data_IF_160643407788
#
_entry.id   IF_160643407788
#
_cell.length_a   1.000
_cell.length_b   1.000
_cell.length_c   1.000
_cell.angle_alpha   90.00
_cell.angle_beta   90.00
_cell.angle_gamma   90.00
#
_symmetry.space_group_name_H-M   'P 1'
#
loop_
_entity.id
_entity.type
_entity.pdbx_description
1 polymer ?
#
# COMPACT_ATOMS: atom_id res chain seq x y z
N UNK A 1 13.13 3.57 -52.65
CA UNK A 1 13.51 3.02 -51.31
C UNK A 1 13.63 3.60 -50.17
N UNK A 2 14.21 4.17 -49.80
CA UNK A 2 14.86 4.76 -48.67
C UNK A 2 13.54 5.16 -47.86
N UNK A 3 12.91 5.57 -48.35
CA UNK A 3 11.30 5.80 -47.34
C UNK A 3 10.38 4.83 -46.84
N UNK A 4 10.73 3.60 -46.97
CA UNK A 4 9.76 2.55 -46.79
C UNK A 4 10.74 2.11 -45.38
N UNK A 5 12.04 2.31 -45.49
CA UNK A 5 12.90 1.70 -44.83
C UNK A 5 13.33 2.88 -43.08
N UNK A 6 12.71 4.02 -43.66
CA UNK A 6 12.31 5.19 -42.69
C UNK A 6 11.65 4.83 -41.67
N UNK A 7 10.28 4.68 -42.54
CA UNK A 7 8.99 4.20 -41.85
C UNK A 7 9.02 3.21 -41.18
N UNK A 8 9.75 2.07 -41.60
CA UNK A 8 9.99 0.78 -40.64
C UNK A 8 10.66 1.20 -39.58
N UNK A 9 11.80 2.09 -39.67
CA UNK A 9 12.35 1.99 -38.70
C UNK A 9 12.13 2.89 -37.69
N UNK A 10 11.19 3.79 -38.13
CA UNK A 10 10.48 5.05 -37.19
C UNK A 10 9.23 3.90 -36.45
N UNK A 11 8.53 3.26 -36.93
CA UNK A 11 7.39 2.45 -36.31
C UNK A 11 8.24 1.38 -35.36
N UNK A 12 9.40 0.76 -35.62
CA UNK A 12 10.08 0.01 -34.91
C UNK A 12 10.71 0.95 -33.00
N UNK A 13 11.11 2.00 -33.54
CA UNK A 13 11.77 2.69 -32.97
C UNK A 13 10.14 3.38 -31.60
N UNK A 14 8.91 4.16 -32.59
CA UNK A 14 7.98 3.98 -31.35
C UNK A 14 7.58 2.61 -30.27
N UNK A 15 7.31 1.41 -31.25
CA UNK A 15 6.97 -0.01 -30.84
C UNK A 15 7.67 -0.28 -29.30
N UNK A 16 9.24 0.17 -30.02
CA UNK A 16 10.55 0.11 -28.64
C UNK A 16 10.31 0.75 -27.47
N UNK A 17 9.70 1.94 -27.88
CA UNK A 17 10.07 2.98 -26.78
C UNK A 17 9.18 2.86 -25.86
N UNK A 18 7.84 2.53 -26.41
CA UNK A 18 5.99 2.34 -25.85
C UNK A 18 6.80 0.64 -25.00
N UNK A 19 7.54 -0.38 -25.33
CA UNK A 19 7.93 -1.66 -24.53
C UNK A 19 9.10 -0.93 -23.85
N UNK A 20 10.11 0.12 -24.07
CA UNK A 20 10.49 0.47 -22.65
C UNK A 20 9.66 1.07 -21.62
N UNK A 21 8.93 2.34 -21.97
CA UNK A 21 7.78 3.12 -20.77
C UNK A 21 7.14 2.12 -20.00
N UNK A 22 6.60 0.64 -20.73
CA UNK A 22 5.97 -0.51 -20.24
C UNK A 22 6.47 -1.16 -19.31
N UNK A 23 7.69 -1.54 -19.75
CA UNK A 23 8.75 -2.05 -18.83
C UNK A 23 9.33 -1.35 -17.31
N UNK A 24 9.58 -0.30 -18.00
CA UNK A 24 9.66 0.31 -16.72
C UNK A 24 8.78 0.66 -15.67
N UNK A 25 7.34 1.21 -16.33
CA UNK A 25 6.21 1.13 -15.51
C UNK A 25 6.15 -0.05 -14.96
N UNK A 26 6.06 -1.46 -15.45
CA UNK A 26 6.20 -2.23 -14.55
C UNK A 26 6.99 -2.70 -13.57
N UNK A 27 8.20 -2.74 -13.77
CA UNK A 27 9.47 -2.35 -13.21
C UNK A 27 9.67 -1.75 -11.79
N UNK A 28 8.72 -0.20 -11.66
CA UNK A 28 8.69 0.46 -10.46
C UNK A 28 7.83 0.00 -10.12
N UNK A 29 6.41 -0.83 -10.26
CA UNK A 29 4.95 -1.39 -10.05
C UNK A 29 5.44 -2.56 -9.32
N UNK A 30 6.19 -3.44 -9.74
CA UNK A 30 6.70 -4.72 -9.44
C UNK A 30 7.49 -4.79 -7.89
N UNK A 31 8.08 -3.78 -7.47
CA UNK A 31 8.75 -3.42 -6.16
C UNK A 31 8.10 -3.28 -5.02
N UNK A 32 8.47 -4.43 -4.25
CA UNK A 32 7.92 -3.78 -3.20
C UNK A 32 8.19 -2.99 -2.15
N UNK A 33 6.63 -2.41 -1.73
CA UNK A 33 6.83 -1.36 -1.03
C UNK A 33 7.74 -1.31 0.25
N UNK A 34 8.66 -0.80 0.85
CA UNK A 34 9.27 -1.20 2.17
C UNK A 34 8.29 -0.58 2.90
N UNK A 35 7.85 -1.21 4.57
CA UNK A 35 6.77 -0.88 5.47
C UNK A 35 7.64 -0.64 6.26
N UNK A 36 7.74 0.31 7.34
CA UNK A 36 8.49 -0.04 8.60
C UNK A 36 7.88 -0.19 9.95
N UNK A 37 8.06 -0.78 10.64
CA UNK A 37 7.71 -1.61 12.05
C UNK A 37 8.19 -1.18 12.97
N UNK A 38 7.71 -0.48 13.54
CA UNK A 38 8.54 0.13 15.17
C UNK A 38 7.84 -1.06 16.15
N UNK A 39 9.35 -1.58 16.97
CA UNK A 39 9.05 -3.32 17.89
C UNK A 39 10.25 -2.92 18.33
N UNK A 40 9.70 -3.58 20.12
CA UNK A 40 10.49 -3.78 21.26
C UNK A 40 11.85 -4.37 20.42
N UNK A 41 12.90 -4.38 21.13
CA UNK A 41 13.60 -5.27 20.85
C UNK A 41 14.04 -6.93 21.04
N UNK A 42 14.93 -7.04 20.56
CA UNK A 42 15.02 -8.56 21.08
C UNK A 42 15.77 -8.70 22.42
N UNK A 43 15.01 -10.10 23.01
CA UNK A 43 14.21 -10.88 22.45
C UNK A 43 12.98 -10.81 23.09
N UNK A 44 12.39 -9.53 22.79
CA UNK A 44 10.99 -9.40 23.22
C UNK A 44 10.06 -10.45 21.95
N UNK A 45 8.74 -11.50 22.96
CA UNK A 45 7.60 -12.09 21.84
C UNK A 45 6.93 -10.91 21.21
N UNK A 46 7.21 -9.73 21.48
CA UNK A 46 6.45 -8.70 19.62
C UNK A 46 7.66 -9.02 18.40
N UNK A 47 9.38 -8.08 18.90
CA UNK A 47 9.78 -8.55 17.97
C UNK A 47 10.08 -10.34 16.81
N UNK A 48 9.21 -11.16 17.95
CA UNK A 48 9.70 -12.73 17.17
C UNK A 48 8.20 -12.79 16.42
N UNK A 49 7.15 -12.39 16.76
CA UNK A 49 5.77 -11.76 16.21
C UNK A 49 6.04 -10.80 14.78
N UNK A 50 7.27 -9.91 15.15
CA UNK A 50 7.12 -9.13 13.90
C UNK A 50 7.48 -9.50 13.09
N UNK A 51 9.08 -10.68 13.23
CA UNK A 51 10.00 -10.89 12.42
C UNK A 51 9.23 -12.66 11.63
N UNK A 52 8.41 -12.96 12.04
CA UNK A 52 7.39 -14.32 11.73
C UNK A 52 5.98 -13.27 10.85
N UNK A 53 6.12 -12.20 10.99
CA UNK A 53 4.85 -11.23 9.95
C UNK A 53 5.78 -11.02 9.01
N UNK A 54 7.18 -10.65 9.32
CA UNK A 54 7.92 -10.02 7.89
C UNK A 54 8.10 -11.48 6.80
N UNK A 55 8.42 -12.47 7.54
CA UNK A 55 8.13 -13.41 6.30
C UNK A 55 7.61 -14.09 5.89
N UNK A 56 6.39 -14.26 6.78
CA UNK A 56 4.91 -14.74 5.93
C UNK A 56 4.45 -13.89 4.87
N UNK A 57 4.90 -12.44 4.92
CA UNK A 57 4.63 -11.61 3.74
C UNK A 57 5.66 -11.96 2.65
N UNK A 58 6.78 -12.15 3.29
CA UNK A 58 8.09 -12.41 2.02
C UNK A 58 7.40 -13.65 1.31
N UNK A 59 7.17 -14.74 1.94
CA UNK A 59 6.59 -16.19 1.19
C UNK A 59 5.11 -15.84 0.83
N UNK A 60 4.07 -14.92 0.93
CA UNK A 60 3.18 -14.77 0.70
C UNK A 60 3.42 -13.67 -0.76
N UNK A 61 4.50 -13.56 -1.25
CA UNK A 61 5.07 -12.52 -2.22
C UNK A 61 4.08 -10.85 -2.32
N UNK A 62 3.87 -11.00 -0.88
CA UNK A 62 3.28 -9.41 -0.55
C UNK A 62 3.74 -8.74 -1.47
N UNK A 63 3.07 -7.43 -1.75
CA UNK A 63 3.30 -5.93 -2.29
C UNK A 63 4.00 -5.27 -1.50
N UNK A 64 4.64 -5.69 -0.48
CA UNK A 64 5.15 -5.10 0.61
C UNK A 64 6.30 -5.90 1.43
N UNK A 65 7.19 -5.12 2.21
CA UNK A 65 8.23 -5.68 2.69
C UNK A 65 8.47 -4.93 4.70
N UNK A 66 8.49 -5.97 5.29
CA UNK A 66 8.51 -5.42 6.83
C UNK A 66 10.06 -5.01 7.09
N UNK A 67 10.05 -3.32 7.04
CA UNK A 67 11.48 -3.36 7.84
C UNK A 67 11.42 -3.31 9.54
N UNK A 68 12.09 -4.32 10.19
CA UNK A 68 11.93 -3.89 11.63
C UNK A 68 12.88 -2.93 12.49
N UNK A 69 12.39 -2.02 12.97
CA UNK A 69 12.84 -0.67 13.70
C UNK A 69 12.37 -0.77 14.73
N UNK A 70 13.96 -1.86 15.89
CA UNK A 70 13.48 -1.58 17.10
C UNK A 70 14.11 -0.48 18.27
N UNK A 71 12.87 -0.41 18.80
CA UNK A 71 12.56 0.84 19.94
C UNK A 71 13.34 0.82 21.46
N UNK A 72 14.09 1.67 22.17
CA UNK A 72 14.32 1.75 23.48
C UNK A 72 12.74 1.48 24.43
N UNK A 73 12.19 2.35 23.82
CA UNK A 73 10.68 2.37 24.42
C UNK A 73 9.62 2.37 23.40
N UNK A 74 8.32 2.05 24.29
CA UNK A 74 7.27 2.25 23.41
C UNK A 74 6.48 3.73 22.79
N UNK A 75 7.22 4.60 23.82
CA UNK A 75 7.16 6.03 23.41
C UNK A 75 7.94 6.40 22.01
N UNK A 76 9.21 6.07 22.17
CA UNK A 76 10.05 6.05 21.01
C UNK A 76 9.42 5.39 19.90
N UNK A 77 8.65 4.67 19.64
CA UNK A 77 7.47 3.74 18.31
C UNK A 77 6.90 5.15 18.35
N UNK A 78 5.83 5.67 19.08
CA UNK A 78 4.41 6.52 19.17
C UNK A 78 5.31 7.50 18.48
N UNK A 79 6.54 7.99 18.46
CA UNK A 79 7.24 9.31 18.41
C UNK A 79 7.77 8.86 16.64
N UNK A 80 8.40 7.70 16.46
CA UNK A 80 8.32 7.28 14.96
C UNK A 80 7.49 7.44 13.95
N UNK A 81 6.09 6.63 14.57
CA UNK A 81 5.20 6.68 13.82
C UNK A 81 4.42 8.47 13.60
N UNK A 82 4.54 8.98 14.81
CA UNK A 82 4.00 10.52 14.65
C UNK A 82 4.99 11.29 13.27
N UNK A 83 5.94 11.13 13.34
CA UNK A 83 6.67 11.40 12.51
C UNK A 83 7.41 10.84 10.92
N UNK A 84 6.53 10.16 10.87
CA UNK A 84 6.74 9.17 9.82
C UNK A 84 8.03 8.99 9.27
N UNK A 85 8.82 8.26 10.13
CA UNK A 85 9.78 7.41 10.18
C UNK A 85 9.55 5.63 10.36
N UNK A 86 8.22 5.42 11.09
CA UNK A 86 7.92 4.24 10.88
C UNK A 86 6.08 4.16 10.47
N UNK A 87 6.03 3.39 9.88
CA UNK A 87 4.92 3.12 9.07
C UNK A 87 3.86 2.62 10.26
N UNK A 88 4.53 1.49 10.89
CA UNK A 88 3.63 0.69 11.75
C UNK A 88 4.17 0.79 13.21
N UNK A 89 3.37 0.58 14.29
CA UNK A 89 3.85 0.31 15.30
C UNK A 89 2.87 -0.74 16.10
N UNK A 90 3.41 -1.52 17.04
CA UNK A 90 2.67 -2.23 18.21
C UNK A 90 2.73 -1.49 19.45
N UNK A 91 1.21 -1.04 19.83
CA UNK A 91 0.79 -0.47 21.01
C UNK A 91 0.11 -0.82 22.14
N UNK A 92 0.17 -0.39 23.40
CA UNK A 92 -0.87 -0.48 24.31
C UNK A 92 -1.81 -0.20 24.50
N UNK A 93 -3.22 -0.57 24.73
CA UNK A 93 -4.20 0.80 24.24
C UNK A 93 -4.04 1.38 25.74
N UNK A 94 -3.38 1.19 26.97
CA UNK A 94 -2.98 2.33 28.10
C UNK A 94 -1.89 3.05 27.73
N UNK A 95 -1.20 3.22 26.73
CA UNK A 95 0.01 4.31 26.78
C UNK A 95 -0.60 5.60 26.56
N UNK A 96 -0.16 6.35 27.45
CA UNK A 96 -0.22 7.94 27.45
C UNK A 96 -0.35 8.84 26.50
N UNK A 97 0.36 8.29 25.12
CA UNK A 97 0.52 9.24 24.34
C UNK A 97 0.49 8.18 22.96
N UNK A 98 -0.73 8.04 22.21
CA UNK A 98 -0.97 7.94 20.84
C UNK A 98 -1.49 8.88 20.21
N UNK A 99 -0.34 9.04 19.37
CA UNK A 99 -0.85 9.95 17.93
C UNK A 99 -2.02 10.01 17.37
N UNK A 100 -2.99 11.45 17.34
CA UNK A 100 -4.08 10.78 16.82
C UNK A 100 -4.12 10.45 14.92
N UNK A 101 -3.05 10.34 14.89
CA UNK A 101 -2.71 9.88 13.08
C UNK A 101 -2.29 8.52 13.20
N UNK A 102 -2.50 7.68 14.67
CA UNK A 102 -2.48 5.93 14.16
C UNK A 102 -3.67 5.90 14.09
N UNK A 103 -3.67 4.39 13.28
CA UNK A 103 -4.97 3.56 13.03
C UNK A 103 -5.08 2.35 13.50
N UNK A 104 -6.03 1.72 13.82
CA UNK A 104 -5.92 0.44 14.57
C UNK A 104 -6.26 -0.79 12.99
N UNK A 105 -5.27 -1.34 13.18
CA UNK A 105 -5.16 -2.82 12.13
C UNK A 105 -5.88 -3.61 12.67
N UNK A 106 -5.29 -4.24 14.06
CA UNK A 106 -5.91 -5.36 14.59
C UNK A 106 -5.25 -5.54 15.98
N UNK A 107 -6.32 -6.10 16.40
CA UNK A 107 -5.98 -6.29 18.25
C UNK A 107 -5.16 -7.78 17.71
N UNK A 108 -4.12 -7.58 18.53
CA UNK A 108 -3.04 -8.60 18.64
C UNK A 108 -3.29 -9.65 19.77
N UNK A 109 -3.35 -9.15 20.82
CA UNK A 109 -3.71 -9.67 21.93
C UNK A 109 -4.41 -8.70 23.09
N UNK A 110 -5.15 -9.74 24.01
CA UNK A 110 -5.91 -8.86 25.16
C UNK A 110 -5.18 -9.44 26.27
N UNK A 111 -4.74 -8.62 27.07
CA UNK A 111 -4.33 -8.68 28.53
C UNK A 111 -5.31 -8.48 29.77
N UNK A 112 -5.30 -9.36 30.96
CA UNK A 112 -6.43 -9.57 31.77
C UNK A 112 -5.25 -9.11 32.93
N UNK A 113 -5.52 -8.56 33.78
CA UNK A 113 -5.29 -8.25 35.17
C UNK A 113 -5.18 -9.38 36.20
N UNK A 114 -4.65 -9.81 36.60
CA UNK A 114 -5.43 -11.02 37.20
C UNK A 114 -4.62 -10.47 38.66
N UNK A 115 -5.37 -10.32 39.95
CA UNK A 115 -5.34 -9.68 41.38
C UNK A 115 -4.80 -10.70 42.06
N UNK A 116 -3.94 -11.29 42.73
CA UNK A 116 -3.53 -12.37 43.56
C UNK A 116 -3.54 -12.04 44.91
N UNK A 117 -4.20 -12.98 45.42
CA UNK A 117 -3.30 -13.06 47.58
C UNK A 117 -3.13 -14.48 47.57
N UNK A 118 -2.52 -14.33 48.94
CA UNK A 118 -2.81 -15.39 49.71
C UNK A 118 -3.92 -16.04 49.88
N UNK A 119 -4.68 -17.30 50.21
CA UNK A 119 -5.69 -17.75 49.72
C UNK A 119 -6.72 -17.23 51.55
N UNK A 120 -6.23 -17.07 52.38
CA UNK A 120 -6.47 -16.50 53.74
C UNK A 120 -6.18 -15.23 53.88
N UNK A 121 -5.59 -14.75 53.11
CA UNK A 121 -5.90 -13.04 52.89
C UNK A 121 -7.42 -12.33 53.28
N UNK A 122 -6.94 -11.06 53.49
CA UNK A 122 -8.43 -10.65 54.27
C UNK A 122 -8.20 -9.18 53.03
N UNK A 123 -7.60 -9.50 52.31
CA UNK A 123 -7.66 -8.37 51.15
C UNK A 123 -8.41 -8.92 49.95
N UNK A 124 -9.80 -8.28 50.02
CA UNK A 124 -10.39 -8.94 48.66
C UNK A 124 -11.02 -7.96 47.70
N UNK A 125 -10.36 -6.77 47.69
CA UNK A 125 -10.39 -5.26 46.68
C UNK A 125 -9.07 -5.01 46.34
N UNK A 126 -9.37 -4.01 45.57
CA UNK A 126 -8.06 -3.35 45.16
C UNK A 126 -7.89 -2.12 45.84
N UNK A 127 -9.19 -1.67 46.71
CA UNK A 127 -9.12 -0.58 48.30
C UNK A 127 -8.29 -1.14 49.38
N UNK A 128 -8.21 -2.29 49.43
CA UNK A 128 -7.30 -3.20 50.70
C UNK A 128 -6.04 -2.82 50.61
N UNK A 129 -5.52 -2.55 49.14
CA UNK A 129 -3.86 -2.56 49.06
C UNK A 129 -3.42 -1.51 49.59
N UNK A 130 -3.98 -0.28 50.82
CA UNK A 130 -3.53 0.79 51.04
C UNK A 130 -2.63 0.17 52.09
N UNK A 131 -1.28 0.88 52.09
CA UNK A 131 -0.16 0.51 53.28
C UNK A 131 0.14 -1.10 52.99
N UNK A 132 -0.44 -1.93 51.79
CA UNK A 132 0.32 -3.25 51.87
C UNK A 132 1.57 -2.97 50.71
N UNK A 133 1.97 -4.50 51.08
CA UNK A 133 3.18 -4.05 49.86
C UNK A 133 3.17 -4.99 48.56
N UNK A 134 2.75 -4.06 47.33
CA UNK A 134 2.28 -5.42 46.28
C UNK A 134 3.53 -5.58 45.32
N UNK A 135 3.74 -6.92 44.99
CA UNK A 135 4.27 -6.86 43.73
C UNK A 135 3.79 -7.10 42.37
N UNK A 136 4.22 -5.98 41.80
CA UNK A 136 3.72 -6.28 40.14
C UNK A 136 4.78 -6.90 38.98
N UNK A 137 4.46 -7.90 38.66
CA UNK A 137 5.05 -8.48 37.64
C UNK A 137 5.32 -7.28 35.96
N UNK A 138 6.53 -6.99 36.01
CA UNK A 138 6.57 -5.94 35.22
C UNK A 138 7.83 -6.17 34.18
N UNK A 139 7.94 -5.57 32.85
CA UNK A 139 9.35 -5.89 32.41
C UNK A 139 9.90 -4.72 32.23
N UNK A 140 8.97 -3.91 31.92
CA UNK A 140 9.58 -2.01 30.79
C UNK A 140 8.65 -1.36 31.77
N UNK A 141 8.21 -1.32 32.92
CA UNK A 141 7.45 -0.05 33.59
C UNK A 141 6.33 -0.21 33.57
N UNK A 142 5.96 -0.27 32.73
CA UNK A 142 4.46 -0.10 32.07
C UNK A 142 3.40 -0.83 32.95
N UNK A 143 3.63 -2.61 33.31
CA UNK A 143 2.59 -2.46 34.19
C UNK A 143 2.74 -1.73 35.44
N UNK A 144 3.59 -1.49 35.87
CA UNK A 144 3.55 -1.12 37.71
C UNK A 144 2.99 0.74 37.02
N UNK A 145 3.29 1.39 36.25
CA UNK A 145 2.58 2.94 35.81
C UNK A 145 1.12 2.52 35.63
N UNK A 146 0.72 1.20 34.91
CA UNK A 146 -0.98 0.88 34.79
C UNK A 146 -1.28 0.58 36.09
N UNK A 147 -0.80 -0.01 37.06
CA UNK A 147 -1.31 -0.63 38.43
C UNK A 147 -1.01 0.83 39.19
N UNK A 148 0.28 1.83 39.41
CA UNK A 148 0.01 3.13 39.97
C UNK A 148 -1.01 3.57 39.67
N UNK A 149 -1.66 3.98 38.47
CA UNK A 149 -2.88 4.38 37.63
C UNK A 149 -4.02 3.95 38.62
N UNK A 150 -4.35 3.10 38.28
CA UNK A 150 -5.62 2.51 39.18
C UNK A 150 -5.52 2.18 40.39
N UNK A 151 -4.82 2.41 41.14
CA UNK A 151 -4.59 2.76 42.44
C UNK A 151 -5.02 4.39 42.62
N UNK A 152 -4.35 5.61 42.02
CA UNK A 152 -4.49 6.58 41.91
C UNK A 152 -5.93 6.70 42.09
N UNK A 153 -6.87 5.74 41.37
CA UNK A 153 -8.52 6.27 41.28
C UNK A 153 -9.10 5.73 42.40
N UNK A 154 -8.55 4.86 43.95
CA UNK A 154 -8.78 4.41 45.17
C UNK A 154 -8.74 5.58 46.31
N UNK A 155 -8.08 7.25 45.80
CA UNK A 155 -7.91 8.18 46.89
C UNK A 155 -7.39 7.64 48.27
N UNK A 156 -6.52 6.86 48.24
CA UNK A 156 -5.51 6.03 49.46
C UNK A 156 -4.88 7.54 49.97
N UNK A 157 -5.10 7.82 51.45
CA UNK A 157 -4.95 9.21 51.96
C UNK A 157 -3.25 9.38 51.96
N UNK A 158 -2.76 10.08 50.81
CA UNK A 158 -1.21 10.29 50.90
C UNK A 158 -0.48 9.38 50.69
N UNK A 159 -0.72 8.05 51.14
CA UNK A 159 0.11 7.22 51.15
C UNK A 159 0.36 6.12 50.38
N UNK A 160 1.34 5.77 48.95
CA UNK A 160 0.97 4.99 48.23
C UNK A 160 1.19 3.83 48.59
N UNK A 161 1.02 2.18 48.09
CA UNK A 161 0.86 0.93 48.02
C UNK A 161 2.72 1.03 48.49
N UNK A 162 3.27 0.39 48.72
CA UNK A 162 4.41 -0.27 48.58
C UNK A 162 4.78 -0.81 47.28
N UNK A 163 4.57 -0.37 46.38
CA UNK A 163 4.80 -1.56 44.22
C UNK A 163 6.51 -1.49 44.49
N UNK A 164 6.29 -2.86 43.86
CA UNK A 164 7.80 -3.34 44.18
C UNK A 164 7.64 -4.23 42.72
N UNK A 165 8.32 -3.81 41.78
CA UNK A 165 8.33 -4.13 40.28
C UNK A 165 9.10 -5.62 40.38
N UNK A 166 9.28 -6.54 39.91
CA UNK A 166 9.75 -7.56 39.96
C UNK A 166 9.43 -8.48 38.43
N UNK A 167 10.64 -9.16 37.61
CA UNK A 167 10.51 -9.96 36.73
C UNK A 167 9.59 -10.90 36.24
N UNK A 168 8.74 -10.89 34.70
CA UNK A 168 7.57 -11.66 34.73
C UNK A 168 7.97 -12.85 34.48
N UNK A 169 7.70 -14.39 35.35
CA UNK A 169 7.96 -15.16 35.40
C UNK A 169 8.67 -15.54 36.70
N UNK A 170 9.05 -14.65 37.37
CA UNK A 170 9.22 -15.13 39.03
C UNK A 170 7.91 -15.80 39.62
N UNK A 171 8.13 -17.06 40.18
CA UNK A 171 7.62 -17.58 41.39
C UNK A 171 6.51 -16.79 42.15
N UNK A 172 5.41 -16.68 42.09
CA UNK A 172 4.59 -16.48 43.13
C UNK A 172 5.02 -16.84 44.69
N UNK A 173 5.34 -18.53 44.96
CA UNK A 173 5.77 -19.07 46.37
C UNK A 173 6.39 -18.02 47.07
N UNK A 174 7.65 -17.85 46.98
CA UNK A 174 8.88 -17.14 47.79
C UNK A 174 8.27 -15.34 47.92
N UNK A 175 7.33 -14.96 47.00
CA UNK A 175 7.14 -13.78 47.27
C UNK A 175 5.60 -13.62 48.28
N UNK A 176 4.62 -14.48 47.96
CA UNK A 176 3.18 -14.27 48.69
C UNK A 176 3.37 -15.01 49.97
N UNK A 177 4.34 -16.43 49.69
CA UNK A 177 4.04 -17.61 51.02
C UNK A 177 4.36 -17.03 52.32
N UNK A 178 4.50 -17.76 53.52
CA UNK A 178 4.69 -17.28 55.17
C UNK A 178 6.32 -16.93 54.76
N UNK A 179 6.61 -15.56 55.59
CA UNK A 179 7.92 -14.74 55.11
C UNK A 179 8.62 -14.27 54.42
N UNK A 180 7.52 -14.83 52.93
CA UNK A 180 7.45 -13.35 51.88
C UNK A 180 7.36 -12.15 52.71
N UNK A 181 7.80 -11.75 51.51
CA UNK A 181 7.67 -9.90 51.98
C UNK A 181 6.45 -8.72 50.98
N UNK A 182 5.63 -9.52 50.67
CA UNK A 182 4.87 -9.15 49.83
C UNK A 182 3.10 -9.65 50.30
N UNK A 183 2.28 -9.15 50.30
CA UNK A 183 0.85 -9.14 50.57
C UNK A 183 0.05 -9.23 49.20
N UNK A 184 0.18 -9.24 48.39
CA UNK A 184 -0.47 -9.61 47.48
C UNK A 184 0.16 -9.11 45.50
N UNK A 185 0.02 -9.62 44.78
CA UNK A 185 0.50 -9.78 43.43
C UNK A 185 -0.43 -9.67 42.35
N UNK A 186 0.10 -8.42 41.65
CA UNK A 186 -0.59 -8.13 40.00
C UNK A 186 0.14 -9.11 38.69
N UNK A 187 -1.12 -9.60 37.88
CA UNK A 187 -0.24 -10.09 36.83
C UNK A 187 -0.82 -9.70 35.70
N UNK A 188 -0.30 -9.37 34.64
CA UNK A 188 -0.81 -8.66 33.03
C UNK A 188 -0.26 -10.03 32.19
N UNK A 189 -1.27 -10.95 32.04
CA UNK A 189 -1.82 -12.13 31.31
C UNK A 189 -2.48 -12.12 30.13
N UNK A 190 -2.09 -12.53 28.84
CA UNK A 190 -2.80 -12.97 27.52
C UNK A 190 -3.77 -13.98 28.11
N UNK A 191 -5.36 -13.16 28.19
CA UNK A 191 -6.59 -13.70 28.00
C UNK A 191 -6.53 -15.38 27.60
N UNK A 192 -6.16 -15.48 25.95
CA UNK A 192 -5.43 -16.65 25.34
C UNK A 192 -4.73 -17.79 25.85
N UNK A 193 -3.95 -17.08 26.98
CA UNK A 193 -2.96 -18.07 27.71
C UNK A 193 -3.82 -18.79 28.74
N UNK A 194 -4.90 -18.01 29.44
CA UNK A 194 -5.56 -18.67 30.36
C UNK A 194 -6.56 -19.80 30.10
N UNK A 195 -6.85 -19.38 29.03
CA UNK A 195 -7.90 -20.83 28.31
C UNK A 195 -6.87 -21.97 27.76
N UNK A 196 -5.53 -21.84 27.62
CA UNK A 196 -4.85 -23.00 26.81
C UNK A 196 -4.49 -23.79 28.05
N UNK A 197 -4.62 -25.20 27.98
CA UNK A 197 -4.14 -26.36 28.45
C UNK A 197 -2.93 -26.45 29.08
N UNK A 198 -1.85 -25.87 28.69
CA UNK A 198 -0.53 -25.88 28.75
C UNK A 198 -0.11 -24.40 29.89
N UNK A 199 -1.03 -23.67 29.36
CA UNK A 199 -1.00 -22.42 30.59
C UNK A 199 -1.37 -22.39 31.39
N UNK A 200 -3.10 -23.18 31.58
CA UNK A 200 -3.78 -23.88 32.79
C UNK A 200 -2.58 -24.42 33.98
N UNK A 201 -1.66 -25.86 33.04
CA UNK A 201 -1.14 -26.54 33.96
C UNK A 201 0.26 -25.51 35.00
N UNK A 202 0.30 -25.20 34.50
CA UNK A 202 1.37 -23.96 34.66
C UNK A 202 1.15 -23.12 35.88
N UNK A 203 -0.26 -22.64 35.37
CA UNK A 203 -0.88 -21.31 36.14
C UNK A 203 -1.70 -22.41 37.43
N UNK A 204 -2.35 -23.34 37.69
CA UNK A 204 -2.93 -24.35 38.32
C UNK A 204 -1.55 -24.35 39.65
N UNK A 205 -0.43 -24.80 39.41
CA UNK A 205 0.80 -25.22 40.26
C UNK A 205 1.34 -23.87 40.71
N UNK A 206 1.28 -22.50 40.26
CA UNK A 206 1.69 -21.58 40.71
C UNK A 206 0.43 -21.02 41.65
N UNK A 207 -0.42 -21.45 42.02
CA UNK A 207 -2.01 -21.07 41.89
C UNK A 207 -2.39 -21.96 43.53
N UNK A 208 -1.66 -22.67 43.59
CA UNK A 208 -2.14 -23.66 44.99
C UNK A 208 -1.59 -22.88 45.72
N UNK A 209 -2.64 -22.75 46.81
CA UNK A 209 -2.45 -22.02 48.10
C UNK A 209 -2.96 -20.44 48.15
N UNK A 210 -3.12 -19.75 46.89
CA UNK A 210 -3.41 -18.38 46.51
C UNK A 210 -5.09 -18.50 45.78
N UNK A 211 -5.74 -17.35 45.97
CA UNK A 211 -6.46 -16.61 45.83
C UNK A 211 -6.56 -15.74 44.89
N UNK A 212 -7.82 -15.70 43.61
CA UNK A 212 -7.70 -14.47 42.19
C UNK A 212 -9.10 -13.51 43.02
N UNK A 213 -9.08 -12.36 42.68
CA UNK A 213 -9.35 -11.45 43.80
C UNK A 213 -10.12 -10.75 42.14
N UNK A 214 -11.39 -10.33 42.22
CA UNK A 214 -11.95 -9.29 41.52
C UNK A 214 -11.59 -7.59 41.61
N UNK A 215 -11.60 -7.44 40.39
CA UNK A 215 -11.40 -5.87 40.48
C UNK A 215 -12.72 -5.31 40.03
N UNK A 216 -14.00 -5.37 41.35
CA UNK A 216 -15.38 -5.06 41.05
C UNK A 216 -15.59 -3.52 40.51
N UNK A 217 -14.74 -2.53 40.60
CA UNK A 217 -14.92 -1.88 40.07
C UNK A 217 -14.28 -1.37 38.39
N UNK A 218 -14.17 -2.33 37.38
CA UNK A 218 -13.82 -2.68 36.04
C UNK A 218 -14.84 -1.88 35.10
N UNK A 219 -16.04 -1.88 35.05
CA UNK A 219 -16.77 -1.00 34.13
C UNK A 219 -16.36 0.33 34.39
N UNK A 220 -16.13 0.88 36.03
CA UNK A 220 -16.31 2.53 36.14
C UNK A 220 -14.84 2.62 35.90
N UNK A 221 -14.07 1.85 35.63
CA UNK A 221 -12.51 2.29 35.64
C UNK A 221 -12.16 2.12 34.19
N UNK A 222 -12.85 1.17 32.96
CA UNK A 222 -12.70 1.66 31.60
C UNK A 222 -13.57 2.78 31.84
N UNK A 223 -14.30 3.42 31.88
CA UNK A 223 -14.89 4.92 31.90
C UNK A 223 -14.21 5.86 31.79
N UNK A 224 -12.97 6.09 33.21
CA UNK A 224 -12.39 6.75 33.45
C UNK A 224 -11.09 6.62 33.37
N UNK A 225 -10.35 5.78 32.73
CA UNK A 225 -9.13 5.59 32.55
C UNK A 225 -8.92 4.60 30.41
N UNK A 226 -8.76 5.92 29.95
CA UNK A 226 -8.76 5.37 29.04
C UNK A 226 -7.89 4.47 28.50
N UNK A 227 -8.30 3.47 27.81
CA UNK A 227 -7.43 2.23 27.37
C UNK A 227 -7.61 0.96 27.90
N UNK A 228 -8.53 1.28 29.18
CA UNK A 228 -8.79 0.53 30.42
C UNK A 228 -10.12 -0.22 29.26
N UNK A 229 -10.16 -2.02 29.72
CA UNK A 229 -11.25 -2.37 29.43
C UNK A 229 -11.81 -2.89 30.30
N UNK A 230 -13.44 -3.13 30.42
CA UNK A 230 -13.82 -4.14 31.41
C UNK A 230 -13.80 -5.53 30.91
N UNK A 231 -13.29 -6.50 31.80
CA UNK A 231 -13.76 -8.10 31.38
C UNK A 231 -13.75 -8.97 32.51
N UNK A 232 -15.06 -9.74 31.70
CA UNK A 232 -15.17 -10.88 33.11
C UNK A 232 -13.80 -12.51 32.69
N UNK A 233 -13.35 -12.93 33.99
CA UNK A 233 -13.33 -14.17 33.98
C UNK A 233 -14.49 -15.17 34.26
N UNK A 234 -14.13 -16.31 33.74
CA UNK A 234 -15.18 -17.29 33.75
C UNK A 234 -15.06 -17.82 34.71
N UNK A 235 -16.11 -18.75 35.53
CA UNK A 235 -15.40 -19.52 37.06
C UNK A 235 -14.75 -20.59 36.06
N UNK A 236 -14.05 -21.23 36.67
CA UNK A 236 -12.93 -21.99 36.39
C UNK A 236 -11.90 -21.82 35.29
N UNK A 237 -12.23 -20.74 34.38
CA UNK A 237 -10.82 -20.52 33.74
C UNK A 237 -9.74 -21.00 33.97
N UNK A 238 -8.69 -20.44 35.03
CA UNK A 238 -7.57 -20.45 35.43
C UNK A 238 -7.29 -21.71 36.28
N UNK A 239 -8.20 -22.36 36.57
CA UNK A 239 -7.95 -23.69 37.21
C UNK A 239 -9.48 -24.63 36.72
N UNK A 240 -9.55 -25.85 37.06
CA UNK A 240 -10.86 -26.93 36.33
C UNK A 240 -11.22 -27.32 37.95
N UNK A 241 -9.90 -27.39 38.55
CA UNK A 241 -10.58 -28.27 40.13
C UNK A 241 -9.16 -28.67 40.59
N UNK A 242 -9.54 -27.96 42.16
CA UNK A 242 -10.45 -27.20 42.52
C UNK A 242 -11.13 -25.84 41.37
N UNK A 243 -12.18 -25.40 40.73
CA UNK A 243 -12.33 -24.25 40.51
C UNK A 243 -12.21 -23.25 40.18
N UNK A 244 -10.66 -21.92 39.91
CA UNK A 244 -10.72 -20.86 40.24
C UNK A 244 -10.91 -20.41 38.51
N UNK A 245 -11.05 -18.65 39.29
CA UNK A 245 -12.15 -18.78 40.17
C UNK A 245 -13.15 -19.43 40.39
N UNK A 246 -13.89 -19.46 41.56
CA UNK A 246 -15.00 -20.50 42.10
C UNK A 246 -15.90 -19.63 41.56
N UNK A 247 -16.30 -18.67 40.56
CA UNK A 247 -17.48 -17.58 40.31
C UNK A 247 -16.51 -16.69 39.43
N UNK A 248 -17.47 -16.07 38.68
CA UNK A 248 -17.56 -15.17 37.54
C UNK A 248 -16.97 -13.95 38.35
N UNK A 249 -15.56 -13.63 37.83
CA UNK A 249 -14.62 -12.46 38.37
C UNK A 249 -14.45 -11.40 37.38
N UNK A 250 -14.96 -10.33 37.78
CA UNK A 250 -14.77 -9.17 36.83
C UNK A 250 -13.41 -8.53 36.86
N UNK A 251 -12.59 -8.01 36.20
CA UNK A 251 -11.45 -7.90 35.91
C UNK A 251 -11.17 -6.41 34.68
N UNK A 252 -9.98 -5.94 34.79
CA UNK A 252 -9.47 -4.80 33.42
C UNK A 252 -8.81 -5.43 32.63
N UNK A 253 -8.71 -4.96 31.31
CA UNK A 253 -7.83 -5.66 30.68
C UNK A 253 -6.98 -4.09 29.69
N UNK A 254 -5.87 -4.92 29.18
CA UNK A 254 -5.68 -3.92 28.38
C UNK A 254 -4.99 -4.50 26.72
N UNK A 255 -5.59 -3.82 25.74
CA UNK A 255 -5.54 -4.30 24.29
C UNK A 255 -3.76 -4.40 23.66
N UNK A 256 -3.13 -5.26 23.04
CA UNK A 256 -2.12 -5.21 22.04
C UNK A 256 -2.40 -4.92 20.95
N UNK A 257 -2.34 -3.39 20.19
CA UNK A 257 -2.57 -3.59 19.18
C UNK A 257 -1.93 -3.56 18.16
N UNK A 258 -1.69 -3.93 16.92
CA UNK A 258 -1.10 -2.95 15.58
C UNK A 258 -1.72 -2.14 15.09
N UNK A 259 -1.04 -0.85 14.58
CA UNK A 259 -1.53 0.25 14.41
C UNK A 259 -0.81 0.56 13.06
N UNK A 260 -1.20 1.30 12.38
CA UNK A 260 -0.39 2.22 10.94
C UNK A 260 -0.75 3.57 11.05
N UNK A 261 0.57 4.49 10.35
CA UNK A 261 -0.24 5.47 10.50
C UNK A 261 -1.06 5.29 9.22
N UNK A 262 -2.03 7.16 9.55
CA UNK A 262 -3.68 6.69 8.74
C UNK A 262 -3.15 7.03 7.08
N UNK A 263 -2.13 7.82 6.70
CA UNK A 263 -1.59 7.50 5.07
C UNK A 263 -0.80 6.29 4.77
N UNK A 264 -0.64 5.27 5.22
CA UNK A 264 -0.44 3.70 4.66
C UNK A 264 -1.73 3.82 3.86
N UNK A 265 -1.22 3.52 2.72
CA UNK A 265 -2.47 3.18 1.43
C UNK A 265 -2.91 1.89 1.66
N UNK A 266 -4.53 1.63 1.47
CA UNK A 266 -5.23 1.29 1.93
C UNK A 266 -5.03 -0.47 1.61
N UNK A 267 -4.40 -0.51 0.87
CA UNK A 267 -3.97 -1.81 -0.06
C UNK A 267 -2.85 -2.69 0.85
N UNK A 268 -2.01 -2.15 1.32
CA UNK A 268 -0.88 -2.62 2.37
C UNK A 268 -1.79 -3.20 3.53
N UNK A 269 -2.36 -2.33 3.50
CA UNK A 269 -2.90 -2.41 5.37
C UNK A 269 -4.45 -3.41 5.09
N UNK A 270 -4.58 -3.89 3.78
CA UNK A 270 -5.66 -5.06 3.52
C UNK A 270 -4.79 -6.41 3.05
N UNK A 271 -3.42 -5.93 2.41
CA UNK A 271 -2.68 -7.29 2.58
C UNK A 271 -2.34 -7.47 3.86
N UNK A 272 -1.77 -6.88 4.49
CA UNK A 272 -1.45 -6.87 6.11
C UNK A 272 -2.60 -8.06 6.88
N UNK A 273 -3.49 -7.35 6.83
CA UNK A 273 -5.33 -7.78 7.60
C UNK A 273 -4.79 -9.53 6.96
N UNK A 274 -4.84 -9.81 5.48
CA UNK A 274 -4.84 -11.10 5.24
C UNK A 274 -3.79 -12.21 5.73
N UNK A 275 -2.71 -11.14 6.09
CA UNK A 275 -1.37 -12.50 6.74
C UNK A 275 -1.82 -12.52 7.91
N UNK A 276 -2.47 -11.71 8.74
CA UNK A 276 -2.63 -11.52 10.06
C UNK A 276 -3.68 -12.70 10.10
N UNK A 277 -5.14 -12.99 9.48
CA UNK A 277 -6.12 -13.59 9.61
C UNK A 277 -5.63 -14.85 9.18
N UNK A 278 -4.89 -14.94 8.02
CA UNK A 278 -4.89 -16.18 6.96
C UNK A 278 -3.59 -17.26 7.65
N UNK A 279 -2.83 -16.14 8.42
CA UNK A 279 -1.65 -17.00 8.87
C UNK A 279 -2.07 -16.99 10.44
N UNK A 280 -2.94 -16.22 10.88
CA UNK A 280 -2.81 -16.44 12.38
C UNK A 280 -2.00 -17.80 13.28
N UNK A 281 -1.90 -18.68 13.01
CA UNK A 281 -1.74 -19.90 13.81
C UNK A 281 -0.15 -19.63 13.53
N UNK A 282 0.70 -19.42 12.55
CA UNK A 282 2.10 -18.95 12.17
C UNK A 282 2.63 -18.20 13.24
N UNK A 283 1.99 -16.81 13.20
CA UNK A 283 2.23 -15.99 14.04
C UNK A 283 2.52 -16.03 15.22
N UNK A 284 1.26 -16.75 15.77
CA UNK A 284 1.49 -16.59 16.90
C UNK A 284 2.94 -17.18 17.94
N UNK A 285 3.73 -16.04 18.89
CA UNK A 285 4.69 -16.70 19.53
C UNK A 285 3.92 -17.84 20.94
N UNK A 286 4.08 -18.64 20.58
CA UNK A 286 3.43 -19.71 21.68
C UNK A 286 3.85 -18.82 23.38
N UNK A 287 2.79 -19.29 23.71
CA UNK A 287 2.44 -18.99 25.64
C UNK A 287 2.73 -17.00 25.63
N UNK A 288 2.66 -16.26 24.90
CA UNK A 288 3.48 -15.35 24.94
C UNK A 288 3.09 -14.12 24.30
N UNK A 289 2.81 -14.38 22.82
CA UNK A 289 1.93 -13.09 21.97
C UNK A 289 1.54 -13.41 20.79
N UNK A 290 0.27 -12.60 20.31
CA UNK A 290 -0.38 -13.03 19.22
C UNK A 290 -1.23 -13.96 19.19
N UNK A 291 -1.57 -14.73 20.35
CA UNK A 291 -1.66 -16.19 20.09
C UNK A 291 -3.63 -16.39 19.52
N UNK A 292 -4.35 -15.00 20.10
CA UNK A 292 -5.30 -14.77 19.46
C UNK A 292 -5.89 -13.37 18.77
N UNK A 293 -5.45 -13.44 17.72
CA UNK A 293 -5.33 -11.83 16.84
C UNK A 293 -7.50 -11.38 16.25
N UNK A 294 -7.75 -10.50 16.60
CA UNK A 294 -8.99 -10.12 16.98
C UNK A 294 -8.82 -9.15 15.61
N UNK A 295 -10.20 -8.36 14.54
CA UNK A 295 -10.23 -7.54 13.90
C UNK A 295 -10.13 -6.34 15.18
N UNK A 296 -9.78 -5.28 14.55
CA UNK A 296 -10.12 -3.92 15.69
C UNK A 296 -11.47 -3.23 15.62
N UNK A 297 -11.72 -2.87 16.62
CA UNK A 297 -13.10 -1.49 17.00
C UNK A 297 -13.58 -1.40 15.43
N UNK A 298 -14.94 -1.79 15.00
CA UNK A 298 -15.75 -0.80 14.01
C UNK A 298 -16.30 0.53 15.18
N UNK A 299 -16.12 0.31 16.25
CA UNK A 299 -17.26 1.27 16.65
C UNK A 299 -16.39 3.25 16.26
N UNK A 300 -17.05 4.20 16.03
CA UNK A 300 -16.77 5.30 15.84
C UNK A 300 -15.95 6.12 17.40
N UNK A 301 -16.27 5.27 18.20
CA UNK A 301 -15.52 5.97 19.68
C UNK A 301 -14.65 4.99 20.25
N UNK A 302 -14.07 3.99 19.38
CA UNK A 302 -13.01 3.14 19.71
C UNK A 302 -11.84 4.24 20.20
N UNK A 303 -10.59 4.28 21.23
CA UNK A 303 -9.46 4.76 21.52
C UNK A 303 -8.84 4.97 20.35
N UNK A 304 -8.62 4.26 19.30
CA UNK A 304 -8.13 4.37 17.76
C UNK A 304 -8.46 3.79 16.80
N UNK A 305 -8.79 5.11 15.99
CA UNK A 305 -10.34 4.94 15.31
C UNK A 305 -9.23 3.65 13.87
N UNK A 306 -10.04 2.89 13.72
CA UNK A 306 -9.91 2.23 12.42
C UNK A 306 -9.29 2.34 11.43
N UNK A 307 -8.26 1.85 10.33
CA UNK A 307 -7.91 2.00 9.04
C UNK A 307 -8.70 1.84 8.40
N UNK A 308 -9.09 2.26 7.17
CA UNK A 308 -9.76 2.47 6.43
C UNK A 308 -9.63 1.54 5.12
N UNK A 309 -8.24 0.74 4.90
CA UNK A 309 -8.05 -0.50 4.84
C UNK A 309 -8.64 -1.82 5.71
N UNK A 310 -8.42 -1.85 6.76
CA UNK A 310 -8.80 -2.54 7.96
C UNK A 310 -10.44 -2.78 8.11
N UNK A 311 -11.00 -1.63 7.63
CA UNK A 311 -12.51 -1.53 7.86
C UNK A 311 -12.89 -2.37 6.33
N UNK A 312 -12.39 -1.91 4.96
CA UNK A 312 -12.46 -2.49 4.04
C UNK A 312 -12.56 -4.33 4.06
N UNK A 313 -11.67 -4.56 4.67
CA UNK A 313 -11.20 -5.91 5.22
C UNK A 313 -12.14 -6.69 5.77
N UNK A 314 -12.50 -5.64 6.75
CA UNK A 314 -13.58 -6.33 7.78
C UNK A 314 -15.16 -6.39 7.85
N UNK A 315 -15.26 -5.45 6.78
CA UNK A 315 -16.47 -5.23 5.72
C UNK A 315 -16.79 -6.06 4.76
N UNK A 316 -15.56 -6.75 4.35
CA UNK A 316 -15.78 -7.65 2.85
C UNK A 316 -15.74 -6.62 1.59
N UNK A 317 -15.58 -5.74 1.93
CA UNK A 317 -15.54 -4.32 1.11
C UNK A 317 -14.16 -4.05 0.41
N UNK A 318 -13.55 -5.22 -0.21
CA UNK A 318 -12.14 -5.04 -0.61
C UNK A 318 -12.44 -4.55 -2.19
N UNK A 319 -12.26 -3.71 -2.38
CA UNK A 319 -11.88 -2.80 -4.05
C UNK A 319 -11.11 -3.47 -4.88
N UNK A 320 -11.74 -4.24 -6.00
CA UNK A 320 -10.68 -4.74 -6.49
C UNK A 320 -9.82 -3.97 -7.37
N UNK A 321 -8.44 -4.53 -7.91
CA UNK A 321 -7.46 -3.12 -8.96
C UNK A 321 -8.24 -2.67 -10.02
N UNK A 322 -9.17 -2.83 -10.43
CA UNK A 322 -10.03 -2.66 -11.27
C UNK A 322 -11.15 -1.29 -10.78
N UNK A 323 -11.77 -1.51 -9.42
CA UNK A 323 -12.50 -0.67 -9.08
C UNK A 323 -11.50 0.34 -8.46
N UNK A 324 -10.07 0.58 -8.52
CA UNK A 324 -8.73 1.43 -7.66
C UNK A 324 -8.64 2.65 -8.53
N UNK A 325 -8.59 1.57 -10.20
CA UNK A 325 -7.70 2.20 -10.57
C UNK A 325 -8.41 2.83 -12.16
N UNK A 326 -9.72 1.88 -12.31
CA UNK A 326 -10.56 2.26 -13.15
C UNK A 326 -10.16 3.94 -13.91
N UNK A 327 -10.38 5.16 -12.85
CA UNK A 327 -10.23 5.86 -13.64
C UNK A 327 -8.39 6.41 -14.02
N UNK A 328 -7.66 5.32 -13.52
CA UNK A 328 -6.42 5.69 -14.01
C UNK A 328 -5.72 5.32 -15.35
N UNK A 329 -6.23 4.10 -15.97
CA UNK A 329 -6.38 3.25 -16.86
C UNK A 329 -7.14 3.68 -17.93
N UNK A 330 -8.58 4.93 -17.37
CA UNK A 330 -9.14 5.71 -18.61
C UNK A 330 -8.28 6.76 -18.91
N UNK A 331 -7.67 7.71 -17.80
CA UNK A 331 -6.84 8.62 -18.05
C UNK A 331 -5.59 8.14 -18.83
N UNK A 332 -4.88 6.99 -18.40
CA UNK A 332 -4.00 6.64 -19.54
C UNK A 332 -4.39 6.54 -21.24
N UNK A 333 -5.70 6.02 -20.91
CA UNK A 333 -6.20 5.53 -22.14
C UNK A 333 -6.39 6.99 -23.57
N UNK A 334 -7.07 7.40 -22.82
CA UNK A 334 -7.15 9.21 -23.26
C UNK A 334 -5.76 9.94 -23.53
N UNK A 335 -4.83 9.66 -22.63
CA UNK A 335 -3.43 9.89 -23.16
C UNK A 335 -2.63 9.42 -23.90
N UNK A 336 -2.70 8.23 -23.99
CA UNK A 336 -2.51 7.20 -25.20
C UNK A 336 -3.11 7.56 -26.81
N UNK A 337 -4.60 8.15 -26.85
CA UNK A 337 -5.48 8.52 -27.41
C UNK A 337 -4.77 9.79 -27.95
N UNK A 338 -4.09 11.09 -27.35
CA UNK A 338 -4.02 12.30 -27.81
C UNK A 338 -2.75 11.87 -28.26
N UNK A 339 -1.65 11.47 -27.63
CA UNK A 339 -0.47 11.24 -28.32
C UNK A 339 -0.05 10.35 -29.20
N UNK A 340 -0.72 9.23 -29.78
CA UNK A 340 -1.06 8.69 -30.52
C UNK A 340 -1.46 9.40 -31.74
N UNK A 341 -2.83 10.46 -31.73
CA UNK A 341 -2.98 11.30 -32.85
C UNK A 341 -1.79 12.25 -32.91
N UNK A 342 -1.58 12.93 -32.06
CA UNK A 342 -0.35 14.02 -32.16
C UNK A 342 0.94 13.53 -33.16
N UNK A 343 1.23 12.41 -33.00
CA UNK A 343 1.98 11.57 -33.55
C UNK A 343 2.01 11.16 -35.08
N UNK A 344 0.46 10.72 -35.37
CA UNK A 344 -0.35 11.13 -36.96
C UNK A 344 0.09 11.92 -37.34
N UNK A 345 -0.10 13.17 -36.86
CA UNK A 345 -0.23 14.37 -36.95
C UNK A 345 1.00 15.00 -37.60
N UNK A 346 2.04 14.79 -36.61
CA UNK A 346 3.38 15.06 -36.80
C UNK A 346 4.10 14.52 -37.55
N UNK A 347 3.90 13.18 -37.98
CA UNK A 347 4.33 12.45 -39.25
C UNK A 347 3.58 12.53 -40.44
N UNK A 348 2.27 13.04 -40.68
CA UNK A 348 1.32 13.72 -41.67
C UNK A 348 2.38 15.80 -42.14
N UNK A 349 2.85 16.36 -40.94
CA UNK A 349 3.79 17.15 -41.28
C UNK A 349 5.14 16.91 -41.91
N UNK A 350 5.93 16.10 -41.43
CA UNK A 350 7.43 15.92 -41.71
C UNK A 350 7.85 15.33 -43.02
N UNK A 351 6.29 14.43 -43.47
CA UNK A 351 6.97 13.43 -44.14
C UNK A 351 5.53 13.22 -45.69
N UNK A 352 5.31 14.88 -45.83
CA UNK A 352 4.72 15.14 -46.68
C UNK A 352 5.23 15.70 -47.96
N UNK A 353 5.61 15.12 -48.66
CA UNK A 353 6.33 15.97 -49.93
C UNK A 353 5.14 16.46 -50.67
N UNK A 354 5.30 17.77 -50.98
CA UNK A 354 3.93 18.81 -51.75
C UNK A 354 4.64 17.73 -53.18
N UNK A 355 3.28 17.03 -53.60
CA UNK A 355 3.14 16.58 -55.29
C UNK A 355 3.62 17.86 -56.06
N UNK A 356 4.58 17.57 -57.32
CA UNK A 356 4.94 18.00 -57.88
C UNK A 356 3.67 18.36 -58.81
N UNK A 357 3.28 20.37 -59.35
CA UNK A 357 2.27 20.43 -60.03
C UNK A 357 1.99 20.26 -61.31
N UNK A 358 1.60 19.79 -61.88
CA UNK A 358 1.14 19.89 -63.60
C UNK A 358 1.83 20.92 -64.19
N UNK A 359 1.59 22.19 -63.68
CA UNK A 359 2.09 23.85 -64.24
C UNK A 359 3.61 23.51 -64.36
N UNK A 360 4.26 23.22 -63.36
CA UNK A 360 5.78 23.16 -63.62
C UNK A 360 6.54 22.81 -65.27
N UNK A 361 5.72 22.08 -65.54
CA UNK A 361 6.06 21.19 -67.18
C UNK A 361 5.88 22.68 -68.38
N UNK A 362 4.39 23.10 -67.96
CA UNK A 362 4.03 24.36 -69.10
C UNK A 362 4.90 25.18 -69.41
N UNK A 363 6.05 25.30 -69.12
CA UNK A 363 7.45 26.14 -69.25
C UNK A 363 7.92 25.34 -70.63
N UNK A 364 8.25 23.88 -70.25
CA UNK A 364 9.13 22.96 -71.13
C UNK A 364 8.08 22.85 -72.35
N UNK A 365 6.82 23.07 -72.30
CA UNK A 365 5.77 23.54 -73.61
C UNK A 365 6.13 24.61 -74.38
N UNK A 366 6.34 25.58 -73.34
CA UNK A 366 6.35 27.04 -74.11
C UNK A 366 8.00 27.28 -74.73
N UNK A 367 9.02 26.32 -74.26
CA UNK A 367 10.13 26.51 -74.67
C UNK A 367 10.39 25.26 -76.31
N UNK A 368 9.65 24.34 -76.18
CA UNK A 368 9.06 23.05 -77.29
C UNK A 368 8.63 24.37 -78.25
N UNK A 369 7.68 25.38 -77.90
CA UNK A 369 6.52 26.13 -79.32
C UNK A 369 7.65 27.38 -79.74
N UNK A 370 8.54 27.53 -78.88
CA UNK A 370 9.61 28.56 -79.22
C UNK A 370 10.26 27.88 -80.54
N UNK A 371 10.75 26.91 -80.01
CA UNK A 371 11.97 26.17 -80.77
C UNK A 371 10.79 25.85 -82.17
N UNK A 372 10.07 25.04 -81.50
CA UNK A 372 8.93 24.90 -83.21
C UNK A 372 8.86 25.87 -84.20
N UNK A 373 8.52 27.36 -83.66
CA UNK A 373 8.25 28.16 -84.73
C UNK A 373 9.92 28.50 -85.36
N UNK A 374 10.71 28.09 -84.47
CA UNK A 374 12.34 28.82 -85.16
C UNK A 374 13.14 27.77 -86.13
N UNK A 375 12.21 26.47 -86.67
CA UNK A 375 12.68 25.53 -87.24
C UNK A 375 12.66 26.11 -88.81
N UNK A 376 13.62 25.26 -89.26
CA UNK A 376 13.95 25.69 -90.57
C UNK A 376 14.05 24.48 -91.47
N UNK A 377 13.94 23.31 -90.85
CA UNK A 377 13.62 21.72 -91.59
C UNK A 377 12.91 21.19 -90.83
N UNK A 378 11.94 20.62 -91.75
CA UNK A 378 11.34 19.14 -91.29
C UNK A 378 11.49 18.11 -90.36
N UNK A 379 13.06 17.36 -89.94
CA UNK A 379 13.94 17.03 -89.44
C UNK A 379 13.67 17.15 -87.80
N UNK A 380 14.13 18.60 -88.05
CA UNK A 380 13.44 19.43 -86.28
C UNK A 380 12.24 19.31 -86.25
N UNK A 381 11.35 19.66 -86.87
CA UNK A 381 9.95 19.60 -86.47
C UNK A 381 9.48 17.98 -85.72
N UNK A 382 9.87 17.09 -86.52
CA UNK A 382 9.47 15.67 -85.98
C UNK A 382 10.35 15.64 -84.74
N UNK A 383 11.45 15.83 -84.80
CA UNK A 383 11.99 16.16 -83.13
C UNK A 383 11.45 16.84 -82.03
N UNK A 384 10.58 18.12 -82.23
CA UNK A 384 10.32 18.35 -81.43
C UNK A 384 8.71 18.00 -81.38
N UNK A 385 7.79 17.30 -81.77
CA UNK A 385 6.92 16.69 -81.95
C UNK A 385 7.07 15.37 -80.91
N UNK A 386 7.80 14.73 -80.63
CA UNK A 386 8.25 13.51 -80.17
C UNK A 386 8.56 13.72 -78.68
N UNK A 387 9.49 15.64 -79.03
CA UNK A 387 9.44 15.72 -77.49
C UNK A 387 8.60 16.38 -76.85
N UNK A 388 7.26 17.01 -77.40
CA UNK A 388 6.19 16.99 -76.65
C UNK A 388 5.48 15.83 -76.37
N UNK A 389 5.60 15.15 -76.75
CA UNK A 389 4.83 13.63 -76.76
C UNK A 389 5.36 13.04 -75.54
N UNK A 390 7.16 13.63 -75.64
CA UNK A 390 7.41 12.80 -74.06
C UNK A 390 7.20 13.24 -72.74
N UNK A 391 6.90 14.50 -73.14
CA UNK A 391 6.57 15.23 -72.32
C UNK A 391 4.97 14.91 -71.53
N UNK A 392 3.81 14.66 -72.94
CA UNK A 392 2.47 14.42 -72.13
C UNK A 392 2.66 13.23 -71.51
N UNK A 393 3.11 12.06 -71.90
CA UNK A 393 3.18 10.62 -71.26
C UNK A 393 4.00 10.58 -70.31
N UNK A 394 4.91 11.51 -69.79
CA UNK A 394 5.17 11.47 -68.75
C UNK A 394 4.36 12.39 -67.76
N UNK A 395 3.14 13.24 -68.07
CA UNK A 395 2.51 13.82 -67.36
C UNK A 395 1.05 12.44 -67.07
N UNK A 396 0.66 12.48 -67.97
CA UNK A 396 -0.07 10.74 -67.57
C UNK A 396 0.42 9.76 -66.97
N UNK A 397 1.48 9.21 -67.01
CA UNK A 397 1.90 8.21 -66.06
C UNK A 397 1.88 8.66 -64.52
N UNK A 398 2.62 9.98 -64.38
CA UNK A 398 2.23 10.83 -62.86
C UNK A 398 1.34 11.20 -62.62
N UNK A 399 0.13 11.37 -62.98
CA UNK A 399 -1.17 11.24 -62.80
C UNK A 399 -1.61 10.19 -62.69
N UNK A 400 -1.29 9.19 -63.34
CA UNK A 400 -1.81 7.80 -62.93
C UNK A 400 -1.31 6.94 -61.70
N UNK A 401 0.13 7.46 -61.44
CA UNK A 401 0.51 7.17 -60.19
C UNK A 401 0.69 8.05 -58.58
N UNK A 402 -0.37 8.94 -58.87
CA UNK A 402 -0.43 10.41 -58.38
C UNK A 402 0.33 11.14 -57.49
N UNK A 403 1.99 10.80 -58.55
CA UNK A 403 3.00 11.54 -58.48
C UNK A 403 2.88 13.42 -58.42
N UNK A 404 1.92 13.58 -59.61
CA UNK A 404 1.88 14.57 -60.19
C UNK A 404 0.08 14.92 -59.73
N UNK A 405 -0.12 16.30 -58.93
CA UNK A 405 -1.57 16.70 -58.62
C UNK A 405 -2.36 17.33 -60.17
N UNK A 406 -3.58 16.81 -60.31
CA UNK A 406 -4.14 17.58 -60.95
C UNK A 406 -4.42 18.84 -61.08
N UNK A 407 -3.92 19.22 -60.01
CA UNK A 407 -4.01 21.39 -60.20
C UNK A 407 -3.24 21.63 -60.87
N UNK A 408 -3.85 22.49 -62.02
CA UNK A 408 -2.77 23.01 -63.25
C UNK A 408 -2.90 22.27 -64.71
N UNK A 409 -3.81 21.34 -64.76
CA UNK A 409 -3.90 20.35 -65.92
C UNK A 409 -4.50 20.93 -66.91
N UNK A 410 -5.36 21.98 -66.89
CA UNK A 410 -6.25 23.27 -67.68
C UNK A 410 -4.70 23.46 -68.34
N UNK A 411 -3.98 24.61 -67.26
CA UNK A 411 -3.15 25.09 -68.16
C UNK A 411 -1.98 24.45 -68.87
N UNK A 412 -1.24 23.06 -68.10
CA UNK A 412 -0.81 22.52 -69.04
C UNK A 412 -1.38 21.93 -70.65
N UNK A 413 -2.69 21.45 -70.68
CA UNK A 413 -3.55 21.34 -71.77
C UNK A 413 -3.41 22.47 -72.70
N UNK A 414 -3.43 23.69 -72.16
CA UNK A 414 -3.48 24.79 -72.89
C UNK A 414 -2.10 25.05 -73.62
N UNK A 415 -1.01 24.96 -72.92
CA UNK A 415 0.42 25.17 -73.44
C UNK A 415 0.06 23.87 -74.27
N UNK A 416 0.21 22.66 -74.10
CA UNK A 416 0.12 21.48 -74.93
C UNK A 416 -0.23 21.77 -76.39
N UNK A 417 -2.14 22.25 -76.45
CA UNK A 417 -2.31 22.53 -77.19
C UNK A 417 -1.65 23.57 -78.79
N UNK A 418 -1.65 24.64 -77.88
CA UNK A 418 -0.61 25.99 -78.05
C UNK A 418 0.64 25.30 -79.02
N UNK A 419 1.03 24.86 -78.64
CA UNK A 419 2.45 24.18 -78.82
C UNK A 419 2.32 22.82 -80.31
N UNK A 420 1.49 22.23 -80.39
CA UNK A 420 1.15 21.10 -81.33
C UNK A 420 0.71 21.85 -82.26
N UNK A 421 -0.56 23.26 -82.01
CA UNK A 421 -0.87 23.93 -82.86
C UNK A 421 0.41 25.06 -83.69
N UNK A 422 1.51 25.14 -82.86
CA UNK A 422 2.68 26.10 -83.68
C UNK A 422 3.28 25.01 -84.40
N UNK A 423 3.72 23.70 -84.03
CA UNK A 423 4.00 22.71 -84.91
C UNK A 423 3.52 22.73 -86.14
N UNK A 424 1.96 22.42 -86.22
CA UNK A 424 0.99 22.32 -87.34
C UNK A 424 1.11 23.52 -88.41
N UNK A 425 1.38 24.58 -87.63
CA UNK A 425 1.89 26.26 -88.29
C UNK A 425 2.92 26.20 -89.34
N UNK A 426 4.04 25.80 -88.63
CA UNK A 426 5.51 25.67 -88.87
C UNK A 426 5.70 24.70 -90.28
N UNK A 427 4.95 23.73 -89.96
CA UNK A 427 4.69 22.15 -91.07
C UNK A 427 4.19 23.24 -92.62
N UNK A 428 3.12 23.75 -91.95
CA UNK A 428 2.37 24.41 -93.66
C UNK A 428 3.28 25.22 -93.79
N UNK A 429 3.75 25.86 -93.11
CA UNK A 429 5.11 26.68 -93.85
C UNK A 429 5.88 26.15 -94.66
N UNK A 430 6.75 25.25 -94.10
CA UNK A 430 7.89 24.14 -94.97
C UNK A 430 7.17 23.56 -96.13
N UNK A 431 6.13 22.94 -96.20
CA UNK A 431 5.20 23.05 -97.33
C UNK A 431 5.02 23.80 -98.83
#
# INVERSE_FOLDING_TARGET
MRNRTTILLLILATVALSAAAAGVAGYWYIKPTLVTLAVSPEPSPEYRFARKLAEVLTQNRASIRLELKPTESGQQGMAWLAQGEADLALVRSDDRRIPPMARSIAVLEEQVLLFITPAKSKIRSLADLEKRRTVVMDRDGRNEALFRRLMEQYRHDGRAAAVVAVPPGTPLAPLLGPGGGADAAILLLPLSRLAGAEGFATLERGLKGYAVRPVSDASALERKIPGLYAQTIEAGLLSGSPRIPDDDLDTVAVQRLLVARAKLPEQHVVELMRALFENGRQLAVEQTFATRIEPPSTEKVALIAIHPGAQQYVSGEVKTLFDRYADMVFIGLYAAGILGSGAVALYGMVFRRPPVHAGSRAHALAALRERARAACDGQELDAVEAEIEMVLDGVLSGLADGAISPRGLEGFRLAYDAARDAVAAARRALS
#
